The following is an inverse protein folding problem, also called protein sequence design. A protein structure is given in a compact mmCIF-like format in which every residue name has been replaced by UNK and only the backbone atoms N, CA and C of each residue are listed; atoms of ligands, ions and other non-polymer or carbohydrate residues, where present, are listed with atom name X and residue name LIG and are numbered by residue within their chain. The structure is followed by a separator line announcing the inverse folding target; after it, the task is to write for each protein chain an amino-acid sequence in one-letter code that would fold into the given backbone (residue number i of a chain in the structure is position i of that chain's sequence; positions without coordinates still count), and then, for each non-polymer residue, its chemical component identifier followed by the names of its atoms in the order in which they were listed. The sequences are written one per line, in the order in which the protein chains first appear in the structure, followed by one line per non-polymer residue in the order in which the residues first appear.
data_IF_172253590341
#
_entry.id   IF_172253590341
#
_cell.length_a   1.000
_cell.length_b   1.000
_cell.length_c   1.000
_cell.angle_alpha   90.00
_cell.angle_beta   90.00
_cell.angle_gamma   90.00
#
_symmetry.space_group_name_H-M   'P 1'
#
loop_
_entity.id
_entity.type
_entity.pdbx_description
1 polymer ?
#
# COMPACT_ATOMS: atom_id res chain seq x y z
N UNK A 1 -26.20 4.59 -11.87
CA UNK A 1 -26.10 6.16 -11.89
C UNK A 1 -25.33 6.64 -12.34
N UNK A 2 -25.11 8.07 -12.50
CA UNK A 2 -23.95 8.44 -13.05
C UNK A 2 -22.63 7.91 -12.78
N UNK A 3 -21.78 7.40 -13.55
CA UNK A 3 -20.35 7.15 -13.19
C UNK A 3 -18.94 8.21 -13.67
N UNK A 4 -18.16 8.11 -12.72
CA UNK A 4 -17.00 8.78 -13.10
C UNK A 4 -15.77 7.95 -13.78
N UNK A 5 -14.78 8.35 -14.57
CA UNK A 5 -14.22 7.57 -15.21
C UNK A 5 -13.22 6.58 -14.63
N UNK A 6 -12.94 5.44 -14.70
CA UNK A 6 -12.48 4.68 -14.37
C UNK A 6 -13.11 3.95 -12.73
N UNK A 7 -14.45 4.71 -12.66
CA UNK A 7 -15.25 3.84 -11.50
C UNK A 7 -15.28 2.57 -11.49
N UNK A 8 -14.98 1.59 -10.37
CA UNK A 8 -15.12 0.34 -10.40
C UNK A 8 -16.71 -0.14 -10.02
N UNK A 9 -17.38 -1.21 -10.93
CA UNK A 9 -18.42 -1.74 -10.61
C UNK A 9 -18.62 -3.01 -9.58
N UNK A 10 -18.17 -3.10 -8.35
CA UNK A 10 -18.17 -4.26 -7.73
C UNK A 10 -18.86 -5.69 -7.86
N UNK A 11 -19.99 -5.39 -8.58
CA UNK A 11 -20.54 -6.62 -8.81
C UNK A 11 -20.10 -7.04 -10.77
N UNK A 12 -19.70 -6.20 -11.37
CA UNK A 12 -19.59 -6.86 -12.47
C UNK A 12 -18.47 -6.10 -13.11
N UNK A 13 -17.64 -5.33 -12.70
CA UNK A 13 -16.20 -4.82 -12.95
C UNK A 13 -15.43 -3.93 -12.26
N UNK A 14 -14.77 -5.00 -11.62
CA UNK A 14 -13.56 -4.86 -10.56
C UNK A 14 -12.28 -3.61 -10.90
N UNK A 15 -12.46 -3.29 -12.44
CA UNK A 15 -11.13 -3.09 -12.81
C UNK A 15 -11.49 -1.35 -13.78
N UNK A 16 -12.80 -1.40 -13.87
CA UNK A 16 -13.18 0.21 -14.45
C UNK A 16 -13.20 0.36 -15.53
N UNK A 17 -13.17 -0.78 -16.24
CA UNK A 17 -13.04 -1.22 -17.64
C UNK A 17 -14.30 -0.93 -18.13
N UNK A 18 -15.58 -1.14 -18.11
CA UNK A 18 -16.75 -0.56 -18.18
C UNK A 18 -17.04 1.11 -18.38
N UNK A 19 -16.50 2.00 -16.92
CA UNK A 19 -16.56 3.53 -17.06
C UNK A 19 -15.57 3.68 -17.59
N UNK A 20 -13.95 2.95 -17.74
CA UNK A 20 -13.71 3.91 -19.07
C UNK A 20 -14.07 3.45 -20.60
N UNK A 21 -14.28 2.75 -20.84
CA UNK A 21 -15.38 2.73 -22.10
C UNK A 21 -16.46 3.38 -22.51
N UNK A 22 -17.10 3.57 -21.40
CA UNK A 22 -18.33 4.28 -21.98
C UNK A 22 -18.18 6.05 -21.87
N UNK A 23 -16.49 6.30 -21.60
CA UNK A 23 -16.89 7.37 -21.32
C UNK A 23 -15.82 7.85 -23.07
N UNK A 24 -15.59 6.62 -23.58
CA UNK A 24 -14.73 7.05 -25.35
C UNK A 24 -16.09 6.76 -26.16
N UNK A 25 -17.24 6.74 -25.66
CA UNK A 25 -18.49 6.99 -26.17
C UNK A 25 -19.04 8.21 -26.27
N UNK A 26 -19.96 7.91 -27.77
CA UNK A 26 -21.29 9.12 -28.19
C UNK A 26 -22.34 9.18 -27.50
N UNK A 27 -23.52 10.19 -27.01
CA UNK A 27 -24.59 9.72 -26.39
C UNK A 27 -25.33 8.77 -27.16
N UNK A 28 -25.68 8.12 -26.92
CA UNK A 28 -26.35 6.71 -27.10
C UNK A 28 -26.08 5.79 -27.78
N UNK A 29 -24.39 5.78 -28.33
CA UNK A 29 -24.00 4.72 -28.21
C UNK A 29 -23.87 3.63 -27.46
N UNK A 30 -23.51 2.19 -28.26
CA UNK A 30 -23.19 1.01 -27.68
C UNK A 30 -21.79 0.80 -28.35
N UNK A 31 -21.00 -0.03 -26.83
CA UNK A 31 -19.50 -0.23 -26.97
C UNK A 31 -20.03 -1.71 -27.90
N UNK A 32 -18.65 -1.76 -28.13
CA UNK A 32 -18.18 -3.10 -28.93
C UNK A 32 -18.52 -4.14 -27.36
N UNK A 33 -18.02 -5.35 -27.59
CA UNK A 33 -18.29 -6.36 -26.14
C UNK A 33 -17.11 -5.84 -25.45
N UNK A 34 -17.18 -5.87 -24.26
CA UNK A 34 -16.12 -5.33 -22.99
C UNK A 34 -16.03 -6.27 -22.39
N UNK A 35 -14.96 -6.93 -22.67
CA UNK A 35 -14.05 -7.96 -21.33
C UNK A 35 -14.22 -7.54 -19.97
N UNK A 36 -14.97 -8.77 -19.49
CA UNK A 36 -14.34 -8.09 -17.43
C UNK A 36 -14.10 -9.23 -16.95
N UNK A 37 -13.21 -9.59 -15.57
CA UNK A 37 -12.97 -10.78 -15.11
C UNK A 37 -14.08 -11.31 -15.01
N UNK A 38 -15.02 -11.07 -14.46
CA UNK A 38 -16.71 -11.46 -14.78
C UNK A 38 -17.28 -12.33 -15.47
N UNK A 39 -17.07 -11.55 -17.14
CA UNK A 39 -17.98 -12.16 -18.00
C UNK A 39 -17.18 -11.27 -19.56
N UNK A 40 -18.50 -10.95 -20.34
CA UNK A 40 -18.34 -10.34 -21.31
C UNK A 40 -20.11 -9.74 -21.38
N UNK A 41 -19.91 -8.33 -21.78
CA UNK A 41 -21.00 -7.24 -21.68
C UNK A 41 -20.94 -6.62 -22.85
N UNK A 42 -21.86 -5.59 -22.98
CA UNK A 42 -22.33 -4.43 -24.16
C UNK A 42 -22.40 -3.48 -22.67
N UNK A 43 -22.26 -1.90 -23.23
CA UNK A 43 -22.87 -1.42 -22.62
C UNK A 43 -23.39 -0.25 -23.86
N UNK A 44 -24.29 0.86 -23.16
CA UNK A 44 -24.70 1.99 -23.88
C UNK A 44 -24.41 3.49 -22.93
N UNK A 45 -24.28 4.27 -23.59
CA UNK A 45 -24.06 5.41 -22.77
C UNK A 45 -25.08 6.38 -23.27
N UNK A 46 -25.69 6.48 -22.22
CA UNK A 46 -27.35 6.84 -21.76
C UNK A 46 -27.20 8.39 -22.35
N UNK A 47 -25.97 9.23 -21.44
CA UNK A 47 -26.00 10.76 -21.04
C UNK A 47 -25.09 11.22 -21.16
N UNK A 48 -24.76 12.07 -21.52
CA UNK A 48 -22.90 12.64 -20.99
C UNK A 48 -23.81 13.99 -19.58
N UNK A 49 -23.15 13.89 -18.63
CA UNK A 49 -23.28 14.85 -17.50
C UNK A 49 -21.92 15.77 -17.30
N UNK A 50 -21.96 17.21 -18.05
CA UNK A 50 -20.87 17.80 -18.51
C UNK A 50 -20.41 17.76 -17.36
N UNK A 51 -18.87 18.41 -16.70
CA UNK A 51 -18.34 18.74 -15.43
C UNK A 51 -18.73 19.90 -14.70
N UNK A 52 -19.27 19.87 -13.97
CA UNK A 52 -19.99 21.01 -13.59
C UNK A 52 -19.86 20.95 -11.59
N UNK A 53 -20.14 21.78 -11.06
CA UNK A 53 -19.78 21.65 -9.29
C UNK A 53 -20.61 21.12 -8.89
N UNK A 54 -20.77 19.95 -8.34
CA UNK A 54 -21.57 19.12 -7.41
C UNK A 54 -22.37 20.28 -6.54
N UNK A 55 -23.65 20.07 -6.41
CA UNK A 55 -24.32 21.25 -5.23
C UNK A 55 -23.90 20.37 -3.72
N UNK A 56 -24.26 20.89 -2.96
CA UNK A 56 -23.79 20.14 -1.49
C UNK A 56 -25.32 19.15 -1.44
N UNK A 57 -26.20 18.98 -1.93
CA UNK A 57 -26.64 17.77 -1.74
C UNK A 57 -26.36 16.40 -2.10
N UNK A 58 -25.47 16.78 -3.35
CA UNK A 58 -25.78 15.73 -4.22
C UNK A 58 -23.92 15.02 -3.25
N UNK A 59 -22.74 15.92 -3.07
CA UNK A 59 -21.91 15.02 -2.03
C UNK A 59 -21.56 15.39 -0.95
N UNK A 60 -23.44 15.95 -0.01
CA UNK A 60 -23.35 15.19 0.98
C UNK A 60 -22.60 14.44 1.93
N UNK A 61 -23.15 13.49 1.49
CA UNK A 61 -23.03 11.86 2.17
C UNK A 61 -21.10 11.22 2.52
N UNK A 62 -21.25 11.58 0.74
CA UNK A 62 -19.45 11.72 0.93
C UNK A 62 -18.77 12.19 1.93
N UNK A 63 -19.02 13.64 1.62
CA UNK A 63 -17.75 14.76 2.16
C UNK A 63 -18.50 14.42 3.85
N UNK A 64 -19.70 14.04 4.35
CA UNK A 64 -20.23 13.73 5.93
C UNK A 64 -18.74 12.19 6.21
N UNK A 65 -18.87 11.42 5.51
CA UNK A 65 -18.44 10.32 5.26
C UNK A 65 -16.65 10.39 5.93
N UNK A 66 -16.18 11.71 4.40
CA UNK A 66 -14.68 12.00 4.62
C UNK A 66 -14.60 12.82 5.78
N UNK A 67 -15.58 13.73 6.33
CA UNK A 67 -15.44 14.31 7.83
C UNK A 67 -15.10 13.68 8.95
N UNK A 68 -16.30 12.71 8.54
CA UNK A 68 -16.37 11.98 10.00
C UNK A 68 -15.16 11.45 9.88
N UNK A 69 -14.21 10.66 8.98
CA UNK A 69 -12.71 9.57 8.93
C UNK A 69 -11.89 11.01 9.16
N UNK A 70 -12.08 11.81 9.30
CA UNK A 70 -10.82 13.22 9.35
C UNK A 70 -11.22 13.66 11.10
N UNK A 71 -12.26 13.86 11.32
CA UNK A 71 -12.74 13.84 12.84
C UNK A 71 -12.19 12.85 13.68
N UNK A 72 -12.55 11.69 13.07
CA UNK A 72 -11.76 10.69 14.38
C UNK A 72 -10.39 10.53 14.31
N UNK A 73 -9.86 10.51 12.75
CA UNK A 73 -8.21 10.58 13.03
C UNK A 73 -8.12 12.10 14.03
N UNK A 74 -8.16 12.96 13.95
CA UNK A 74 -7.97 14.35 14.57
C UNK A 74 -7.82 14.24 16.50
N UNK A 75 -9.21 13.00 16.91
CA UNK A 75 -9.57 12.77 17.97
C UNK A 75 -8.40 11.88 18.46
N UNK A 76 -8.01 10.92 17.68
CA UNK A 76 -7.43 9.89 17.99
C UNK A 76 -5.74 10.58 18.41
N UNK A 77 -5.04 11.33 17.06
CA UNK A 77 -4.06 11.74 17.67
C UNK A 77 -4.20 12.74 18.86
N UNK A 78 -5.10 13.12 19.28
CA UNK A 78 -5.20 14.09 20.46
C UNK A 78 -4.90 13.56 21.31
N UNK A 79 -5.94 12.16 21.59
CA UNK A 79 -5.76 11.50 22.89
C UNK A 79 -4.19 10.79 23.07
N UNK A 80 -3.69 10.42 21.34
CA UNK A 80 -2.31 10.25 21.53
C UNK A 80 -1.28 10.77 22.04
N UNK A 81 -1.73 12.15 21.78
CA UNK A 81 -0.70 13.44 22.47
C UNK A 81 -0.59 12.96 23.99
N UNK A 82 -2.22 13.09 24.40
CA UNK A 82 -2.49 13.32 26.48
C UNK A 82 -1.53 11.93 26.29
N UNK A 83 -1.47 10.81 26.12
CA UNK A 83 -1.26 9.26 26.25
C UNK A 83 0.70 9.71 26.31
N UNK A 84 1.07 10.10 25.21
CA UNK A 84 2.19 10.30 25.11
C UNK A 84 2.94 11.74 26.12
N UNK A 85 2.05 12.38 26.82
CA UNK A 85 2.70 13.39 27.90
C UNK A 85 2.82 12.62 28.82
N UNK A 86 2.03 11.64 29.33
CA UNK A 86 1.98 11.05 30.39
C UNK A 86 3.36 9.94 30.53
N UNK A 87 3.97 9.69 29.53
CA UNK A 87 4.81 8.48 29.14
C UNK A 87 5.93 8.89 29.90
N UNK A 88 6.14 9.80 30.30
CA UNK A 88 7.11 10.33 31.47
C UNK A 88 7.18 9.50 33.01
N UNK A 89 5.78 9.07 33.03
CA UNK A 89 5.88 8.80 34.30
C UNK A 89 5.43 6.88 34.68
N UNK A 90 5.11 6.75 33.71
CA UNK A 90 4.46 5.12 33.69
C UNK A 90 4.94 4.72 32.30
N UNK A 91 4.63 3.60 32.46
CA UNK A 91 5.21 2.24 31.34
C UNK A 91 4.35 1.96 30.14
N UNK A 92 4.21 2.13 29.24
CA UNK A 92 3.56 1.79 27.45
C UNK A 92 2.82 0.89 28.07
N UNK A 93 2.47 -0.32 28.60
CA UNK A 93 2.07 -0.83 29.11
C UNK A 93 0.53 -0.52 30.35
N UNK A 94 0.99 0.20 31.36
CA UNK A 94 0.46 0.58 31.84
C UNK A 94 -0.80 1.95 31.28
N UNK A 95 0.06 2.35 29.99
CA UNK A 95 -1.14 3.51 30.01
C UNK A 95 -1.97 2.66 28.74
N UNK A 96 -1.58 2.01 28.09
CA UNK A 96 -2.46 1.31 27.25
C UNK A 96 -3.35 0.51 28.45
N UNK A 97 -3.45 -0.22 29.42
CA UNK A 97 -4.62 -0.60 30.15
C UNK A 97 -5.30 0.47 30.53
N UNK A 98 -4.73 1.48 31.19
CA UNK A 98 -5.34 2.78 31.59
C UNK A 98 -6.05 3.67 30.80
N UNK A 99 -5.71 3.55 29.00
CA UNK A 99 -6.68 4.09 28.10
C UNK A 99 -7.44 3.30 27.45
N UNK A 100 -7.63 1.69 27.77
CA UNK A 100 -8.10 0.77 27.00
C UNK A 100 -7.63 1.25 25.61
N UNK A 101 -6.19 0.71 25.62
CA UNK A 101 -5.20 0.76 23.99
C UNK A 101 -4.50 -0.63 24.15
N UNK A 102 -4.37 -1.17 22.70
CA UNK A 102 -3.70 -2.21 22.71
C UNK A 102 -2.07 -1.91 23.54
N UNK A 103 -1.48 -3.09 23.77
CA UNK A 103 -0.15 -3.26 24.30
C UNK A 103 0.81 -4.63 23.31
N UNK A 104 1.40 -4.05 22.41
CA UNK A 104 2.54 -5.22 22.12
C UNK A 104 3.82 -4.91 21.55
N UNK A 105 4.92 -6.23 22.19
CA UNK A 105 5.94 -6.12 22.19
C UNK A 105 6.47 -6.49 20.54
N UNK A 106 7.65 -6.71 19.85
CA UNK A 106 7.95 -6.53 18.71
C UNK A 106 9.18 -7.70 19.36
N UNK A 107 10.01 -8.37 18.94
CA UNK A 107 11.26 -9.17 19.77
C UNK A 107 12.20 -8.44 19.13
N UNK A 108 12.49 -9.05 17.89
CA UNK A 108 13.27 -8.05 16.88
C UNK A 108 13.31 -7.58 15.32
N UNK A 109 13.39 -6.48 15.44
CA UNK A 109 12.93 -5.89 13.84
C UNK A 109 14.48 -5.26 13.24
N UNK A 110 14.05 -5.57 12.48
CA UNK A 110 15.11 -5.11 11.23
C UNK A 110 14.40 -3.86 9.85
N UNK A 111 15.26 -3.16 9.63
CA UNK A 111 15.01 -2.03 8.45
C UNK A 111 14.05 -2.73 7.11
N UNK A 112 12.86 -2.13 7.24
CA UNK A 112 11.86 -3.02 6.41
C UNK A 112 11.58 -4.42 6.68
N UNK A 113 11.02 -4.61 7.83
CA UNK A 113 10.82 -5.91 8.09
C UNK A 113 9.09 -5.45 8.12
N UNK A 114 8.62 -6.14 7.96
CA UNK A 114 6.67 -6.24 8.42
C UNK A 114 6.51 -6.50 9.67
N UNK A 115 5.64 -6.12 10.31
CA UNK A 115 5.31 -5.88 11.61
C UNK A 115 3.62 -5.96 11.86
N UNK A 116 3.22 -7.30 12.43
CA UNK A 116 1.77 -7.59 12.12
C UNK A 116 0.82 -6.54 12.86
N UNK A 117 1.11 -5.86 13.52
CA UNK A 117 0.14 -4.37 14.12
C UNK A 117 0.00 -3.10 13.30
N UNK A 118 1.43 -3.01 12.63
CA UNK A 118 1.30 -1.75 12.36
C UNK A 118 2.17 -1.65 10.93
N UNK A 119 2.03 -2.55 10.37
CA UNK A 119 2.40 -3.37 8.83
C UNK A 119 3.80 -2.57 8.58
N UNK A 120 4.17 -2.72 7.03
CA UNK A 120 5.74 -1.93 6.66
C UNK A 120 4.65 -0.26 6.74
N UNK A 121 5.92 0.47 7.71
CA UNK A 121 5.11 1.83 7.74
C UNK A 121 6.97 2.25 8.24
N UNK A 122 7.56 3.46 7.10
CA UNK A 122 8.74 3.84 6.71
C UNK A 122 8.90 4.70 8.00
N UNK A 123 8.12 5.73 8.46
CA UNK A 123 8.45 6.53 9.47
C UNK A 123 8.64 5.45 10.93
N UNK A 124 7.84 4.32 10.76
CA UNK A 124 8.15 3.41 12.53
C UNK A 124 9.45 3.33 12.06
N UNK A 125 9.66 2.44 11.14
CA UNK A 125 11.27 1.75 11.00
C UNK A 125 12.53 3.00 11.67
N UNK A 126 12.55 4.14 10.76
CA UNK A 126 13.34 5.49 10.82
C UNK A 126 13.32 5.94 11.93
N UNK A 127 12.12 5.88 12.98
CA UNK A 127 12.15 5.96 14.45
C UNK A 127 12.66 4.79 15.33
N UNK A 128 12.49 3.62 14.96
CA UNK A 128 12.87 2.40 15.73
C UNK A 128 14.24 2.49 15.32
N UNK A 129 15.41 3.10 14.93
CA UNK A 129 16.42 3.22 14.51
C UNK A 129 17.15 4.50 15.06
N UNK A 130 16.31 5.46 15.04
CA UNK A 130 16.75 6.76 15.40
C UNK A 130 16.64 7.20 16.83
N UNK A 131 15.12 6.71 17.28
CA UNK A 131 14.86 7.10 18.72
C UNK A 131 16.05 7.03 20.01
N UNK A 132 16.32 7.13 20.69
CA UNK A 132 16.86 6.94 21.91
C UNK A 132 16.45 5.70 22.84
N UNK A 133 17.46 5.01 23.65
CA UNK A 133 16.90 3.77 24.37
C UNK A 133 15.79 4.72 25.49
N UNK A 134 14.63 3.42 25.27
CA UNK A 134 13.83 3.67 26.34
C UNK A 134 12.97 5.07 26.35
N UNK A 135 13.09 6.03 25.35
CA UNK A 135 11.98 7.09 25.29
C UNK A 135 11.35 6.44 23.88
N UNK A 136 10.27 7.41 24.04
CA UNK A 136 9.04 7.43 23.72
C UNK A 136 8.88 8.14 22.34
N UNK A 137 8.15 7.50 21.26
CA UNK A 137 8.32 8.34 19.78
C UNK A 137 6.87 9.51 20.13
N UNK A 138 6.96 10.11 18.80
CA UNK A 138 5.70 11.28 18.87
C UNK A 138 4.73 9.90 18.09
N UNK A 139 3.48 10.44 18.64
CA UNK A 139 2.51 9.64 18.04
C UNK A 139 2.12 9.58 16.09
N UNK A 140 2.57 8.07 16.01
CA UNK A 140 2.62 7.96 14.34
C UNK A 140 1.78 7.47 13.88
N UNK A 141 1.50 7.99 12.71
CA UNK A 141 0.26 7.74 11.64
C UNK A 141 0.59 5.89 11.09
N UNK A 142 -0.19 4.94 11.03
CA UNK A 142 -0.44 3.51 10.56
C UNK A 142 -1.76 3.27 10.01
N UNK A 143 -1.81 2.70 9.25
CA UNK A 143 -3.04 2.01 8.28
C UNK A 143 -4.31 1.74 9.35
N UNK A 144 -4.22 1.48 10.56
CA UNK A 144 -5.50 1.64 11.34
C UNK A 144 -5.42 2.75 12.75
N UNK A 145 -4.81 3.84 12.30
CA UNK A 145 -4.36 4.56 13.09
C UNK A 145 -3.44 5.14 13.66
N UNK A 146 -3.16 5.32 15.02
CA UNK A 146 -1.67 6.18 15.95
C UNK A 146 -1.03 5.17 16.59
N UNK A 147 0.32 5.11 16.64
CA UNK A 147 0.89 4.04 17.20
C UNK A 147 1.76 4.65 18.39
N UNK A 148 1.93 4.78 19.37
CA UNK A 148 3.46 5.29 20.04
C UNK A 148 4.49 3.90 20.73
N UNK A 149 6.43 4.28 20.12
CA UNK A 149 6.80 3.46 19.80
C UNK A 149 7.68 3.62 21.13
N UNK A 150 8.28 2.10 21.65
CA UNK A 150 9.50 2.52 22.87
C UNK A 150 10.80 1.63 22.59
N UNK A 151 11.86 2.23 22.42
CA UNK A 151 12.65 1.43 22.05
C UNK A 151 13.81 0.97 23.38
N UNK A 152 13.21 -0.98 23.44
CA UNK A 152 13.67 -1.56 24.37
C UNK A 152 15.15 -1.76 24.77
N UNK A 153 15.67 -2.58 23.27
CA UNK A 153 16.72 -2.79 23.52
C UNK A 153 17.73 -2.38 21.58
N UNK A 154 18.98 -2.46 21.58
CA UNK A 154 19.17 -1.80 20.46
C UNK A 154 21.14 -2.99 20.16
N UNK A 155 21.28 -3.80 19.55
CA UNK A 155 22.20 -4.67 19.40
C UNK A 155 22.35 -3.69 17.75
N UNK A 156 23.79 -2.81 18.68
CA UNK A 156 25.02 -1.80 17.78
C UNK A 156 25.59 -3.24 16.58
N UNK A 157 26.26 -2.65 15.77
CA UNK A 157 27.32 -3.69 15.04
C UNK A 157 28.50 -3.34 15.13
N UNK A 158 29.41 -3.86 15.80
CA UNK A 158 30.36 -3.76 16.10
C UNK A 158 31.79 -3.59 14.87
N UNK A 159 32.50 -3.13 14.91
CA UNK A 159 33.72 -3.30 13.90
C UNK A 159 34.16 -4.75 13.56
N UNK A 160 34.00 -5.34 14.46
CA UNK A 160 34.00 -6.78 14.66
C UNK A 160 33.54 -7.57 13.97
N UNK A 161 32.08 -7.68 13.99
CA UNK A 161 30.65 -8.21 13.59
C UNK A 161 31.01 -7.99 11.54
N UNK A 162 31.23 -6.17 11.40
CA UNK A 162 31.57 -5.91 9.80
C UNK A 162 32.82 -6.59 9.36
N UNK A 163 34.11 -6.60 10.19
CA UNK A 163 34.78 -7.39 9.47
C UNK A 163 34.73 -8.66 9.32
N UNK A 164 33.88 -9.71 10.17
CA UNK A 164 33.62 -10.97 10.19
C UNK A 164 32.39 -11.02 8.91
N UNK A 165 31.45 -10.24 8.60
CA UNK A 165 30.75 -10.03 7.37
C UNK A 165 30.70 -9.39 6.51
N UNK A 166 32.16 -8.76 6.23
CA UNK A 166 32.46 -8.04 5.12
C UNK A 166 32.18 -8.54 3.70
N UNK A 167 33.46 -9.52 3.49
CA UNK A 167 33.41 -10.14 2.05
C UNK A 167 31.81 -10.73 1.65
N UNK A 168 30.76 -11.19 2.39
CA UNK A 168 29.56 -11.85 2.32
C UNK A 168 29.01 -10.24 1.72
N UNK A 169 29.18 -9.27 2.39
CA UNK A 169 28.05 -8.34 2.72
C UNK A 169 28.19 -7.39 1.54
N UNK A 170 29.83 -7.09 0.85
CA UNK A 170 30.49 -6.78 -0.74
C UNK A 170 29.77 -7.47 -1.84
N UNK A 171 30.05 -9.21 -2.12
CA UNK A 171 29.48 -9.95 -2.26
C UNK A 171 27.64 -9.45 -2.54
N UNK A 172 27.02 -9.81 -1.85
CA UNK A 172 25.66 -9.45 -1.78
C UNK A 172 25.64 -8.04 -3.07
N UNK A 173 26.20 -7.09 -2.13
CA UNK A 173 26.14 -5.50 -2.82
C UNK A 173 26.38 -5.22 -4.06
N UNK A 174 27.14 -6.17 -4.27
CA UNK A 174 27.91 -6.46 -5.27
C UNK A 174 27.21 -6.91 -6.98
N UNK A 175 26.36 -7.85 -6.43
CA UNK A 175 25.12 -9.43 -7.17
C UNK A 175 23.59 -8.17 -7.02
N UNK A 176 23.33 -7.21 -5.94
CA UNK A 176 22.33 -6.17 -6.03
C UNK A 176 22.46 -4.88 -7.08
N UNK A 177 23.51 -4.67 -7.37
CA UNK A 177 24.04 -3.43 -8.33
C UNK A 177 24.16 -3.73 -9.85
N UNK A 178 24.93 -5.22 -10.17
CA UNK A 178 24.78 -5.96 -11.53
C UNK A 178 23.18 -6.60 -11.41
N UNK A 179 22.21 -6.84 -10.99
CA UNK A 179 21.00 -6.83 -11.33
C UNK A 179 20.19 -5.71 -11.42
N UNK A 180 20.64 -4.66 -10.58
CA UNK A 180 19.99 -3.31 -11.06
C UNK A 180 20.76 -3.11 -12.24
N UNK A 181 21.67 -2.87 -12.57
CA UNK A 181 22.24 -2.47 -13.76
C UNK A 181 21.31 -3.36 -15.07
N UNK A 182 21.92 -4.57 -14.74
CA UNK A 182 20.97 -5.10 -15.78
C UNK A 182 19.50 -5.03 -16.33
N UNK A 183 18.88 -5.20 -15.28
CA UNK A 183 17.26 -4.56 -15.21
C UNK A 183 16.85 -3.16 -15.85
N UNK A 184 17.87 -2.57 -15.44
CA UNK A 184 17.77 -0.81 -15.96
C UNK A 184 18.66 -1.24 -17.80
N UNK A 185 19.36 -1.94 -17.94
CA UNK A 185 19.86 -2.00 -19.33
C UNK A 185 18.74 -2.85 -19.99
N UNK A 186 18.21 -3.58 -19.82
CA UNK A 186 17.22 -4.73 -20.48
C UNK A 186 16.18 -3.54 -20.36
N UNK A 187 15.73 -2.77 -19.56
CA UNK A 187 14.34 -1.68 -19.94
C UNK A 187 14.85 -0.93 -20.78
N UNK A 188 15.73 -0.36 -20.85
CA UNK A 188 16.52 0.45 -22.25
C UNK A 188 16.03 -0.09 -23.45
N UNK A 189 17.05 -1.42 -23.34
CA UNK A 189 17.36 -2.55 -24.92
C UNK A 189 15.92 -2.48 -25.16
N UNK A 190 14.71 -2.43 -24.41
CA UNK A 190 13.83 -2.93 -25.12
C UNK A 190 12.79 -1.86 -25.57
N UNK A 191 13.04 -0.83 -25.06
CA UNK A 191 12.32 0.58 -25.44
C UNK A 191 13.12 0.71 -26.48
N UNK A 192 14.74 0.44 -26.73
CA UNK A 192 15.02 1.26 -28.11
C UNK A 192 14.27 0.50 -29.24
N UNK A 193 14.50 -0.76 -29.00
CA UNK A 193 14.40 -2.46 -29.83
C UNK A 193 13.11 -2.12 -30.13
N UNK A 194 12.24 -1.32 -29.58
CA UNK A 194 10.24 -1.19 -29.72
C UNK A 194 9.95 -2.72 -29.59
N UNK A 195 10.00 -3.59 -28.51
CA UNK A 195 9.78 -5.00 -27.97
C UNK A 195 8.47 -4.76 -27.45
N UNK A 196 7.22 -4.94 -28.22
CA UNK A 196 5.98 -5.46 -27.73
C UNK A 196 5.87 -7.11 -27.11
N UNK A 197 5.31 -6.87 -26.18
CA UNK A 197 4.98 -8.38 -25.29
C UNK A 197 3.92 -8.13 -25.37
N UNK A 198 3.43 -9.00 -26.76
CA UNK A 198 2.07 -9.54 -26.27
C UNK A 198 1.24 -10.01 -25.11
N UNK A 199 0.82 -9.49 -23.72
CA UNK A 199 0.70 -9.64 -23.25
C UNK A 199 -0.43 -10.81 -22.72
N UNK A 200 -1.55 -10.60 -23.63
CA UNK A 200 -2.33 -11.77 -23.81
C UNK A 200 -2.08 -13.17 -24.01
N UNK A 201 -0.85 -13.41 -24.89
CA UNK A 201 -0.04 -14.56 -25.30
C UNK A 201 0.82 -15.28 -24.51
N UNK A 202 1.54 -14.31 -23.77
CA UNK A 202 2.26 -14.53 -22.78
C UNK A 202 1.52 -15.76 -21.49
N UNK A 203 0.51 -15.11 -21.26
CA UNK A 203 -0.22 -15.25 -20.00
C UNK A 203 -0.74 -16.75 -20.47
N UNK A 204 -1.12 -16.40 -21.50
CA UNK A 204 -2.35 -18.15 -22.43
C UNK A 204 -0.61 -19.32 -22.34
N UNK A 205 0.13 -19.17 -22.69
CA UNK A 205 1.68 -20.12 -22.77
C UNK A 205 1.97 -20.52 -21.35
N UNK A 206 2.16 -19.05 -19.90
CA UNK A 206 2.83 -19.43 -19.08
C UNK A 206 1.41 -20.56 -18.17
N UNK A 207 -0.18 -20.31 -18.30
CA UNK A 207 -0.82 -20.92 -17.59
C UNK A 207 -0.95 -22.83 -18.65
N UNK A 208 -0.59 -22.30 -19.57
CA UNK A 208 -0.65 -23.88 -20.68
C UNK A 208 0.73 -24.56 -19.80
N UNK A 209 2.05 -24.03 -19.79
CA UNK A 209 3.06 -24.70 -19.21
C UNK A 209 2.77 -25.25 -17.37
N UNK A 210 2.29 -24.11 -16.32
CA UNK A 210 1.83 -24.52 -15.86
C UNK A 210 1.11 -25.46 -15.38
N UNK A 211 0.18 -25.15 -15.92
CA UNK A 211 -0.93 -26.39 -16.17
C UNK A 211 -0.32 -28.20 -16.63
N UNK A 212 0.60 -28.21 -17.46
CA UNK A 212 1.18 -29.59 -18.03
C UNK A 212 2.21 -29.88 -16.67
N UNK A 213 2.20 -29.00 -15.60
CA UNK A 213 3.55 -29.49 -14.05
C UNK A 213 2.42 -29.29 -12.76
N UNK A 214 1.40 -28.84 -12.77
CA UNK A 214 0.01 -28.47 -11.68
C UNK A 214 -0.69 -30.21 -11.55
N UNK A 215 -0.20 -31.01 -12.87
CA UNK A 215 -1.61 -31.83 -13.24
C UNK A 215 -0.74 -33.80 -12.26
N UNK A 216 0.07 -33.44 -11.80
CA UNK A 216 0.37 -34.72 -10.78
C UNK A 216 0.01 -34.62 -9.02
N UNK A 217 -0.98 -34.77 -8.91
CA UNK A 217 -1.78 -34.55 -7.67
C UNK A 217 -3.21 -34.93 -7.20
#
# INVERSE_FOLDING_TARGET
GLLREGETIEDIDSAGTISTTLFELKEKEMSSPIYTYKGVGIAQLEKVELPRQANFEEVEKEVKEEFLILRKKEKALEQMKKVKAELKKASLEGLAEKHGLEYNTADKHKRGQYLSVIGENSKIDELAFSLPLKEGSEPVEFEEGYALIKILDRKEVTQEDLEKDKETEKENLLQAKKNKFFQSYMFKLREEKKVKIKYDVFLKINSDVLSRYGGEG
#
